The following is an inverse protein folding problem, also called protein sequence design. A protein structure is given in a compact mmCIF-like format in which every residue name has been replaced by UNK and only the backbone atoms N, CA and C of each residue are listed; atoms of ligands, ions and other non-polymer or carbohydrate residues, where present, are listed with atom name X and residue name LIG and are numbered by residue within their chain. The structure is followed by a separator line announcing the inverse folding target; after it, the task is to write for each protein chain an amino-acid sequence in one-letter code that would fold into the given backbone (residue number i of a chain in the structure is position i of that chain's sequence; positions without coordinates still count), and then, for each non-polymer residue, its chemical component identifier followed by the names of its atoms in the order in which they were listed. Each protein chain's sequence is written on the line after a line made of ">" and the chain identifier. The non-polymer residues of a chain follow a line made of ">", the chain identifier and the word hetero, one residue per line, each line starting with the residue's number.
data_IF_927772455625
#
_entry.id   IF_927772455625
#
_cell.length_a   1.000
_cell.length_b   1.000
_cell.length_c   1.000
_cell.angle_alpha   90.00
_cell.angle_beta   90.00
_cell.angle_gamma   90.00
#
_symmetry.space_group_name_H-M   'P 1'
#
loop_
_entity.id
_entity.type
_entity.pdbx_description
1 polymer ?
#
# COMPACT_ATOMS: atom_id res chain seq x y z
N UNK A 1 4.99 27.67 33.80
CA UNK A 1 5.32 26.73 33.58
C UNK A 1 4.74 25.93 33.82
N UNK A 2 3.73 25.34 32.16
CA UNK A 2 2.41 24.31 31.94
C UNK A 2 3.15 23.03 31.52
N UNK A 3 3.07 22.19 32.80
CA UNK A 3 3.62 20.73 31.66
C UNK A 3 2.30 19.93 31.32
N UNK A 4 3.07 20.34 29.87
CA UNK A 4 2.04 19.82 28.66
C UNK A 4 2.04 17.88 28.93
N UNK A 5 1.01 17.32 29.11
CA UNK A 5 0.88 16.30 29.71
C UNK A 5 0.54 15.62 28.28
N UNK A 6 1.92 14.78 27.34
CA UNK A 6 1.94 13.86 26.30
C UNK A 6 1.23 14.40 24.99
N UNK A 7 0.49 15.22 24.45
CA UNK A 7 0.32 15.76 23.72
C UNK A 7 1.02 16.13 22.81
N UNK A 8 1.36 15.26 21.55
CA UNK A 8 2.02 14.56 20.11
C UNK A 8 0.61 15.29 19.19
N UNK A 9 1.23 16.49 18.56
CA UNK A 9 0.14 17.19 17.58
C UNK A 9 -0.17 15.63 16.49
N UNK A 10 -1.35 16.06 16.36
CA UNK A 10 -1.30 14.46 14.93
C UNK A 10 -0.86 15.33 14.03
N UNK A 11 -0.40 13.86 13.02
CA UNK A 11 0.83 13.68 12.17
C UNK A 11 0.10 14.68 10.42
N UNK A 12 -0.76 14.89 10.72
CA UNK A 12 -0.78 16.15 9.92
C UNK A 12 -0.29 17.35 9.56
N UNK A 13 -0.23 17.59 11.22
CA UNK A 13 0.33 19.08 11.66
C UNK A 13 1.65 19.25 12.06
N UNK A 14 2.37 17.38 12.09
CA UNK A 14 3.41 17.68 12.21
C UNK A 14 4.61 18.21 10.72
N UNK A 15 3.50 17.33 10.05
CA UNK A 15 4.22 16.57 8.68
C UNK A 15 3.95 18.24 7.32
N UNK A 16 2.28 18.80 7.72
CA UNK A 16 2.13 19.98 6.83
C UNK A 16 0.98 19.17 5.60
N UNK A 17 0.44 18.06 5.87
CA UNK A 17 -0.13 17.31 4.80
C UNK A 17 -1.44 17.88 5.26
N UNK A 18 -2.95 17.13 4.42
CA UNK A 18 -3.89 16.59 5.06
C UNK A 18 -4.18 15.16 5.83
N UNK A 19 -5.24 15.84 6.93
CA UNK A 19 -5.27 14.08 7.58
C UNK A 19 -5.85 13.00 7.05
N UNK A 20 -6.75 13.54 5.29
CA UNK A 20 -7.14 12.32 5.02
C UNK A 20 -6.15 11.69 4.32
N UNK A 21 -5.14 12.44 4.33
CA UNK A 21 -3.57 12.44 3.11
C UNK A 21 -2.74 11.51 4.02
N UNK A 22 -3.05 11.46 5.33
CA UNK A 22 -1.74 10.69 6.21
C UNK A 22 -2.12 9.65 6.49
N UNK A 23 -1.46 8.92 5.46
CA UNK A 23 -2.08 7.06 4.77
C UNK A 23 -1.24 7.24 3.96
N UNK A 24 -0.98 5.72 3.75
CA UNK A 24 0.45 4.98 3.34
C UNK A 24 -0.19 3.44 2.71
N UNK A 25 0.63 3.29 1.56
CA UNK A 25 0.77 1.48 1.20
C UNK A 25 1.81 0.46 1.77
N UNK A 26 2.18 -0.29 1.86
CA UNK A 26 3.49 -0.78 1.49
C UNK A 26 3.37 -2.33 0.49
N UNK A 27 4.23 -2.44 -0.34
CA UNK A 27 4.71 -3.78 -0.81
C UNK A 27 5.54 -4.06 -0.04
N UNK A 28 5.90 -5.50 0.08
CA UNK A 28 6.52 -6.08 0.71
C UNK A 28 7.22 -7.61 0.31
N UNK A 29 8.16 -7.92 -0.39
CA UNK A 29 8.55 -8.91 -1.10
C UNK A 29 9.94 -9.71 0.12
N UNK A 30 10.81 -10.87 -0.74
CA UNK A 30 11.84 -11.03 -0.05
C UNK A 30 13.29 -9.78 -0.74
N UNK A 31 13.09 -9.11 -1.70
CA UNK A 31 14.14 -8.44 -2.12
C UNK A 31 13.84 -7.27 -1.99
N UNK A 32 12.80 -6.71 -2.10
CA UNK A 32 12.53 -5.41 -1.99
C UNK A 32 11.39 -4.60 -1.06
N UNK A 33 11.02 -3.70 -0.61
CA UNK A 33 9.87 -2.89 -0.10
C UNK A 33 9.69 -1.65 -0.60
N UNK A 34 8.44 -1.50 -1.03
CA UNK A 34 8.38 -0.20 -1.72
C UNK A 34 7.20 0.75 -0.46
N UNK A 35 7.52 1.67 -0.25
CA UNK A 35 5.72 2.27 0.34
C UNK A 35 5.45 3.73 -0.39
N UNK A 36 4.22 3.92 -0.54
CA UNK A 36 3.98 4.57 -1.35
C UNK A 36 2.96 5.85 -0.25
N UNK A 37 3.05 7.10 -0.34
CA UNK A 37 2.62 8.02 0.74
C UNK A 37 1.43 8.65 -0.38
N UNK A 38 0.19 8.89 0.34
CA UNK A 38 -0.60 9.96 -0.10
C UNK A 38 -0.35 11.16 -0.91
N UNK A 39 0.45 11.74 0.19
CA UNK A 39 0.71 13.25 -0.20
C UNK A 39 2.10 13.46 0.46
N UNK A 40 3.01 12.26 0.28
CA UNK A 40 4.65 12.43 0.71
C UNK A 40 5.47 11.27 -0.63
N UNK A 41 6.99 11.87 -0.65
CA UNK A 41 7.84 10.97 -1.55
C UNK A 41 7.73 9.47 -1.16
N UNK A 42 7.66 8.47 -2.23
CA UNK A 42 7.60 7.30 -1.92
C UNK A 42 8.83 6.65 -0.82
N UNK A 43 9.34 5.80 -0.84
CA UNK A 43 10.45 5.15 0.08
C UNK A 43 10.55 3.64 -1.06
N UNK A 44 11.97 3.55 -1.23
CA UNK A 44 11.74 2.07 -1.83
C UNK A 44 13.25 1.76 -1.16
N UNK A 45 13.55 0.23 -0.64
CA UNK A 45 14.60 -0.51 -0.12
C UNK A 45 14.84 -1.52 -0.68
N UNK A 46 16.21 -1.91 -0.79
CA UNK A 46 16.51 -2.89 -1.32
C UNK A 46 16.90 -4.57 -0.26
N UNK A 47 16.46 -4.95 0.71
CA UNK A 47 16.09 -5.78 1.53
C UNK A 47 17.92 -6.74 1.70
N UNK A 48 18.07 -7.09 0.60
CA UNK A 48 19.54 -7.61 0.35
C UNK A 48 20.45 -7.23 1.06
N UNK A 49 20.65 -5.96 0.27
CA UNK A 49 21.57 -5.10 0.41
C UNK A 49 21.68 -3.90 1.89
N UNK A 50 20.36 -3.48 2.04
CA UNK A 50 19.98 -2.78 3.51
C UNK A 50 18.99 -3.68 4.12
N UNK A 51 19.49 -4.55 4.62
CA UNK A 51 18.62 -5.07 5.61
C UNK A 51 17.78 -4.50 6.69
N UNK A 52 18.00 -3.56 7.17
CA UNK A 52 17.48 -2.09 8.05
C UNK A 52 17.01 -1.31 7.60
N UNK A 53 16.71 -1.12 6.19
CA UNK A 53 16.26 -0.21 5.54
C UNK A 53 17.11 0.95 5.79
N UNK A 54 18.18 1.74 6.02
CA UNK A 54 18.08 2.72 6.00
C UNK A 54 18.38 3.62 4.84
N UNK A 55 18.91 3.14 3.59
CA UNK A 55 19.23 3.72 2.74
C UNK A 55 17.92 3.81 1.30
N UNK A 56 17.22 5.17 1.59
CA UNK A 56 16.06 5.38 0.23
C UNK A 56 16.98 5.20 -0.96
N UNK A 57 16.49 4.35 -1.90
CA UNK A 57 16.60 4.13 -3.37
C UNK A 57 15.62 5.13 -4.33
N UNK A 58 14.92 5.82 -3.91
CA UNK A 58 14.02 6.75 -4.84
C UNK A 58 15.03 7.81 -5.11
N UNK A 59 15.07 7.93 -6.88
CA UNK A 59 16.03 9.03 -7.25
C UNK A 59 17.49 8.61 -7.74
N UNK A 60 17.29 7.05 -7.23
CA UNK A 60 18.72 5.79 -7.75
C UNK A 60 18.15 5.88 -9.66
N UNK A 61 19.11 6.51 -10.19
CA UNK A 61 18.82 6.07 -12.13
C UNK A 61 19.03 4.77 -12.03
N UNK A 62 19.93 3.74 -11.24
CA UNK A 62 19.96 2.08 -11.10
C UNK A 62 18.84 1.13 -10.97
N UNK A 63 17.56 2.07 -10.04
CA UNK A 63 16.56 1.57 -9.48
C UNK A 63 14.93 1.90 -10.16
N UNK A 64 14.84 3.19 -11.25
CA UNK A 64 14.27 3.56 -11.59
C UNK A 64 12.92 2.62 -12.01
N UNK A 65 13.24 1.19 -13.07
CA UNK A 65 12.16 0.49 -13.81
C UNK A 65 11.88 -0.09 -12.60
N UNK A 66 12.66 -0.46 -11.32
CA UNK A 66 11.76 -1.67 -10.12
C UNK A 66 10.79 -0.34 -9.62
N UNK A 67 11.24 0.86 -9.54
CA UNK A 67 10.40 1.77 -8.36
C UNK A 67 9.28 1.58 -9.35
N UNK A 68 8.91 2.14 -10.62
CA UNK A 68 7.98 2.23 -11.62
C UNK A 68 7.56 0.68 -11.40
N UNK A 69 7.93 -0.62 -11.86
CA UNK A 69 7.29 -1.64 -11.33
C UNK A 69 6.46 -2.01 -10.29
N UNK A 70 7.53 -1.32 -8.90
CA UNK A 70 6.39 -1.27 -7.46
C UNK A 70 5.48 -0.73 -7.40
N UNK A 71 5.05 0.31 -8.00
CA UNK A 71 4.32 1.67 -8.29
C UNK A 71 3.12 1.07 -9.00
N UNK A 72 3.59 -0.16 -9.99
CA UNK A 72 2.27 -0.52 -10.70
C UNK A 72 1.73 -1.96 -10.15
N UNK A 73 2.93 -2.27 -9.41
CA UNK A 73 1.91 -3.40 -8.34
C UNK A 73 1.22 -3.00 -7.82
N UNK A 74 1.52 -2.02 -6.52
CA UNK A 74 0.46 -1.08 -6.17
C UNK A 74 -0.65 -0.67 -6.47
N UNK A 75 -0.72 -0.16 -7.72
CA UNK A 75 -2.20 0.11 -8.23
C UNK A 75 -2.72 -0.79 -8.40
N UNK A 76 -2.09 -2.25 -8.94
CA UNK A 76 -3.03 -3.38 -9.37
C UNK A 76 -3.45 -4.05 -7.65
N UNK A 77 -3.13 -3.74 -7.45
CA UNK A 77 -3.29 -4.10 -5.80
C UNK A 77 -4.29 -3.35 -5.53
N UNK A 78 -4.26 -2.19 -5.15
CA UNK A 78 -5.42 -1.28 -4.95
C UNK A 78 -6.93 -1.63 -5.59
N UNK A 79 -6.92 -1.66 -6.88
CA UNK A 79 -8.03 -1.56 -7.53
C UNK A 79 -8.55 -3.48 -7.45
N UNK A 80 -7.61 -4.32 -6.79
CA UNK A 80 -8.15 -5.23 -6.69
C UNK A 80 -8.86 -5.31 -5.16
N UNK A 81 -8.57 -4.50 -4.14
CA UNK A 81 -8.49 -4.48 -2.70
C UNK A 81 -9.37 -3.89 -2.34
N UNK A 82 -9.82 -2.37 -3.09
CA UNK A 82 -10.85 -1.31 -2.68
C UNK A 82 -11.94 -2.12 -2.66
N UNK A 83 -13.04 -1.40 -1.67
CA UNK A 83 -14.47 -2.17 -1.41
C UNK A 83 -14.92 -2.61 -2.03
N UNK A 84 -15.15 -4.55 -1.91
CA UNK A 84 -15.71 -5.35 -2.56
C UNK A 84 -16.84 -5.98 -2.26
N UNK A 85 -17.87 -5.24 -1.20
CA UNK A 85 -18.87 -5.52 -0.75
C UNK A 85 -19.97 -6.01 -1.95
N UNK A 86 -19.84 -5.84 -3.18
CA UNK A 86 -20.88 -5.64 -4.12
C UNK A 86 -20.45 -5.93 -5.35
N UNK A 87 -19.07 -6.25 -5.12
CA UNK A 87 -18.38 -6.69 -6.80
C UNK A 87 -18.84 -8.53 -7.26
N UNK A 88 -19.46 -8.81 -6.32
CA UNK A 88 -20.22 -9.86 -6.96
C UNK A 88 -21.63 -9.92 -7.07
N UNK A 89 -22.43 -8.79 -7.10
CA UNK A 89 -23.41 -8.70 -7.04
C UNK A 89 -23.57 -8.53 -8.46
N UNK A 90 -24.89 -9.14 -9.34
CA UNK A 90 -25.30 -8.81 -10.61
C UNK A 90 -26.77 -8.06 -10.73
N UNK A 91 -27.37 -7.56 -11.68
CA UNK A 91 -28.49 -7.10 -11.68
C UNK A 91 -29.09 -7.48 -13.15
N UNK A 92 -30.25 -8.04 -12.77
CA UNK A 92 -30.54 -9.38 -14.21
C UNK A 92 -32.45 -9.18 -13.58
N UNK A 93 -33.19 -9.34 -14.93
CA UNK A 93 -34.64 -9.60 -14.90
C UNK A 93 -35.01 -10.20 -13.58
N UNK A 94 -34.46 -11.08 -13.23
CA UNK A 94 -34.76 -11.92 -12.27
C UNK A 94 -34.46 -11.50 -10.86
N UNK A 95 -33.97 -9.87 -11.15
CA UNK A 95 -33.43 -9.13 -9.74
C UNK A 95 -31.85 -9.04 -9.52
N UNK A 96 -31.63 -8.85 -8.17
CA UNK A 96 -30.75 -9.06 -7.69
C UNK A 96 -29.36 -10.00 -7.68
N UNK A 97 -29.05 -11.15 -8.02
CA UNK A 97 -28.00 -12.26 -7.88
C UNK A 97 -26.44 -11.96 -7.62
N UNK A 98 -25.92 -13.16 -6.67
CA UNK A 98 -24.26 -13.22 -6.70
C UNK A 98 -23.81 -14.07 -7.49
N UNK A 99 -22.78 -13.81 -7.75
CA UNK A 99 -21.58 -14.24 -8.59
C UNK A 99 -20.79 -15.34 -8.07
N UNK A 100 -20.15 -16.87 -7.89
CA UNK A 100 -19.73 -17.39 -7.15
C UNK A 100 -18.28 -16.68 -6.88
N UNK A 101 -17.36 -16.83 -6.05
CA UNK A 101 -16.00 -16.49 -6.20
C UNK A 101 -15.44 -17.46 -6.97
N UNK A 102 -14.66 -16.96 -7.55
CA UNK A 102 -13.86 -17.50 -8.62
C UNK A 102 -12.63 -17.93 -7.79
N UNK A 103 -12.32 -19.12 -7.11
CA UNK A 103 -10.87 -19.67 -6.60
C UNK A 103 -9.62 -19.59 -7.65
N UNK A 104 -8.95 -18.28 -7.43
CA UNK A 104 -7.41 -18.34 -8.06
C UNK A 104 -6.26 -19.16 -7.35
N UNK A 105 -6.12 -19.90 -8.15
CA UNK A 105 -4.91 -20.98 -7.74
C UNK A 105 -3.75 -19.86 -7.10
N UNK A 106 -3.59 -19.79 -6.08
CA UNK A 106 -2.88 -19.02 -5.15
C UNK A 106 -0.83 -19.44 -5.82
N UNK A 107 -0.59 -18.93 -6.76
CA UNK A 107 0.99 -19.08 -7.22
C UNK A 107 1.58 -17.37 -7.57
N UNK A 108 0.71 -16.66 -7.79
CA UNK A 108 1.78 -15.24 -8.14
C UNK A 108 1.49 -13.83 -7.49
N UNK A 109 0.50 -13.69 -7.05
CA UNK A 109 -0.23 -12.83 -6.65
C UNK A 109 -0.48 -12.64 -5.37
N UNK A 110 0.03 -11.83 -4.31
CA UNK A 110 -0.73 -11.47 -2.94
C UNK A 110 -0.22 -12.33 -2.23
N UNK A 111 0.90 -12.49 -1.68
CA UNK A 111 2.11 -12.92 -0.88
C UNK A 111 1.79 -11.40 0.52
N UNK A 112 0.53 -11.46 0.97
CA UNK A 112 0.39 -10.31 2.26
C UNK A 112 0.07 -11.71 2.92
N UNK A 113 0.11 -12.09 4.44
CA UNK A 113 -0.02 -13.23 5.28
C UNK A 113 -1.64 -11.68 6.01
N UNK A 114 -2.63 -12.02 6.07
CA UNK A 114 -3.81 -11.92 6.93
C UNK A 114 -2.91 -11.48 8.31
N UNK A 115 -2.63 -10.10 8.52
CA UNK A 115 -2.01 -10.09 9.94
C UNK A 115 -3.35 -10.43 10.63
N UNK A 116 -3.31 -10.69 12.02
CA UNK A 116 -4.27 -11.33 13.04
C UNK A 116 -4.34 -10.28 13.72
#
# INVERSE_FOLDING_TARGET
>A
MKESWGYSPPPDKELGIDFEACSFNVIRDEQYKYIHFADLPPLFFDLKNDPDELHNLVGDQAYMELILKYAQKMLSWRMVNDERTLVHMMVGPEGVTERPISQKNDSHLFLFPKQA
#
